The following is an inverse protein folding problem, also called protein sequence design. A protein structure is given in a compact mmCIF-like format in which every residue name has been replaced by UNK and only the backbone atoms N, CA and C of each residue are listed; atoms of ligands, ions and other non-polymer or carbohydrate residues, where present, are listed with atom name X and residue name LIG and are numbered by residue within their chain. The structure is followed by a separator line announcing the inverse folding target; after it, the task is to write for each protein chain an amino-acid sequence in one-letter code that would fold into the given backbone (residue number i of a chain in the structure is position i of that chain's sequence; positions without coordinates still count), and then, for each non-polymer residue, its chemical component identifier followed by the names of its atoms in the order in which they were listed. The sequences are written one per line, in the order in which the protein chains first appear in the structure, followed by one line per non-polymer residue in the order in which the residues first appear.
data_IF_964166239426
#
_entry.id   IF_964166239426
#
_cell.length_a   1.000
_cell.length_b   1.000
_cell.length_c   1.000
_cell.angle_alpha   90.00
_cell.angle_beta   90.00
_cell.angle_gamma   90.00
#
_symmetry.space_group_name_H-M   'P 1'
#
loop_
_entity.id
_entity.type
_entity.pdbx_description
1 polymer ?
#
# COMPACT_ATOMS: atom_id res chain seq x y z
N UNK A 1 -30.35 8.01 -19.52
CA UNK A 1 -29.69 9.47 -19.47
C UNK A 1 -30.15 9.86 -20.61
N UNK A 2 -29.70 11.81 -20.71
CA UNK A 2 -29.80 12.25 -21.59
C UNK A 2 -28.50 12.73 -22.31
N UNK A 3 -27.99 12.28 -23.87
CA UNK A 3 -26.60 12.37 -24.34
C UNK A 3 -26.95 13.86 -24.87
N UNK A 4 -26.20 14.86 -24.65
CA UNK A 4 -26.25 16.26 -25.52
C UNK A 4 -26.01 15.84 -26.98
N UNK A 5 -25.03 15.26 -26.89
CA UNK A 5 -24.21 14.73 -28.23
C UNK A 5 -25.15 13.71 -29.16
N UNK A 6 -25.98 13.20 -28.50
CA UNK A 6 -26.84 12.67 -29.20
C UNK A 6 -28.48 13.52 -29.30
N UNK A 7 -28.51 14.56 -28.57
CA UNK A 7 -29.88 15.01 -28.85
C UNK A 7 -30.77 13.79 -28.59
N UNK A 8 -30.21 13.09 -27.70
CA UNK A 8 -31.60 11.86 -27.04
C UNK A 8 -31.34 11.17 -25.99
N UNK A 9 -32.24 10.34 -24.91
CA UNK A 9 -32.15 9.63 -24.08
C UNK A 9 -31.11 8.33 -24.49
N UNK A 10 -30.00 7.81 -23.97
CA UNK A 10 -29.66 6.60 -24.27
C UNK A 10 -29.41 5.71 -22.92
N UNK A 11 -29.28 4.56 -22.62
CA UNK A 11 -29.18 3.29 -22.30
C UNK A 11 -27.65 3.82 -21.84
N UNK A 12 -27.16 4.25 -20.78
CA UNK A 12 -25.62 4.43 -20.55
C UNK A 12 -25.46 3.09 -20.35
N UNK A 13 -23.76 3.01 -20.61
CA UNK A 13 -22.67 1.73 -19.99
C UNK A 13 -22.54 2.30 -18.38
N UNK A 14 -22.41 1.52 -17.68
CA UNK A 14 -22.24 1.72 -16.23
C UNK A 14 -21.01 1.29 -16.09
N UNK A 15 -19.99 2.34 -15.59
CA UNK A 15 -18.80 1.71 -14.81
C UNK A 15 -18.78 2.00 -13.08
N UNK A 16 -18.02 1.00 -12.17
CA UNK A 16 -18.32 1.31 -11.02
C UNK A 16 -16.87 1.35 -10.49
N UNK A 17 -16.48 2.42 -9.69
CA UNK A 17 -14.71 2.20 -8.86
C UNK A 17 -15.04 2.50 -7.82
N UNK A 18 -14.16 1.99 -6.74
CA UNK A 18 -14.12 2.81 -5.39
C UNK A 18 -12.77 3.41 -5.34
N UNK A 19 -13.31 4.60 -4.77
CA UNK A 19 -11.48 5.34 -4.20
C UNK A 19 -11.10 4.98 -3.26
N UNK A 20 -9.69 5.25 -2.74
CA UNK A 20 -8.68 4.32 -1.69
C UNK A 20 -9.58 5.51 -0.62
N UNK A 21 -10.06 6.41 -0.35
CA UNK A 21 -11.22 7.03 0.47
C UNK A 21 -12.31 6.48 0.53
N UNK A 22 -12.73 5.82 0.13
CA UNK A 22 -14.06 4.92 0.47
C UNK A 22 -15.01 5.36 -0.46
N UNK A 23 -15.01 6.31 -1.38
CA UNK A 23 -16.12 6.76 -2.34
C UNK A 23 -16.48 5.68 -3.62
N UNK A 24 -17.47 5.17 -3.65
CA UNK A 24 -18.03 4.39 -4.82
C UNK A 24 -17.95 5.84 -6.42
N UNK A 25 -17.41 5.64 -7.17
CA UNK A 25 -17.85 6.83 -8.10
C UNK A 25 -18.30 5.75 -9.27
N UNK A 26 -19.29 6.19 -9.46
CA UNK A 26 -20.60 5.64 -11.01
C UNK A 26 -20.20 6.57 -11.62
N UNK A 27 -20.03 5.84 -13.07
CA UNK A 27 -19.72 7.03 -14.05
C UNK A 27 -20.96 5.86 -15.41
N UNK A 28 -21.79 7.12 -15.65
CA UNK A 28 -22.66 6.69 -16.89
C UNK A 28 -21.94 7.60 -17.82
N UNK A 29 -21.89 6.47 -19.07
CA UNK A 29 -21.20 6.32 -20.36
C UNK A 29 -22.47 6.12 -21.28
N UNK A 30 -22.33 7.34 -22.43
CA UNK A 30 -23.04 7.10 -23.44
C UNK A 30 -22.05 6.18 -24.74
N UNK A 31 -22.98 5.16 -25.20
CA UNK A 31 -22.37 4.04 -25.78
C UNK A 31 -21.42 5.24 -27.30
N UNK A 32 -21.54 5.75 -27.30
CA UNK A 32 -21.24 6.78 -28.61
C UNK A 32 -20.00 7.46 -27.99
N UNK A 33 -20.58 8.66 -27.29
CA UNK A 33 -19.97 9.21 -26.86
C UNK A 33 -19.20 9.76 -25.39
N UNK A 34 -19.00 8.65 -24.89
CA UNK A 34 -18.25 8.46 -23.63
C UNK A 34 -18.85 9.17 -22.44
N UNK A 35 -18.56 9.66 -21.55
CA UNK A 35 -18.83 10.05 -20.13
C UNK A 35 -19.92 10.81 -20.18
N UNK A 36 -20.94 10.62 -19.45
CA UNK A 36 -21.90 11.61 -19.38
C UNK A 36 -22.13 11.96 -18.04
N UNK A 37 -22.23 11.49 -17.11
CA UNK A 37 -22.33 12.15 -15.30
C UNK A 37 -21.29 11.19 -14.73
N UNK A 38 -20.80 11.77 -14.13
CA UNK A 38 -20.25 11.01 -12.33
C UNK A 38 -20.89 11.40 -11.25
N UNK A 39 -21.13 9.70 -10.66
CA UNK A 39 -21.85 10.36 -9.41
C UNK A 39 -20.80 9.20 -7.95
N UNK A 40 -20.79 10.41 -7.25
CA UNK A 40 -20.07 10.43 -6.04
C UNK A 40 -20.38 9.99 -4.99
N UNK A 41 -20.69 8.41 -4.53
CA UNK A 41 -21.49 7.94 -2.85
C UNK A 41 -20.67 7.98 -2.23
N UNK A 42 -20.64 8.37 -0.93
CA UNK A 42 -20.03 8.16 0.42
C UNK A 42 -20.62 6.42 0.59
N UNK A 43 -20.10 5.41 0.74
CA UNK A 43 -21.13 3.78 1.00
C UNK A 43 -20.61 3.66 2.05
N UNK A 44 -19.30 3.85 2.81
CA UNK A 44 -18.68 3.85 4.15
C UNK A 44 -19.22 5.29 4.87
N UNK A 45 -20.21 4.98 5.90
CA UNK A 45 -19.40 5.57 7.24
C UNK A 45 -18.21 6.08 7.75
N UNK A 46 -18.32 7.16 8.89
CA UNK A 46 -17.08 8.27 9.19
C UNK A 46 -15.98 6.70 9.29
N UNK A 47 -14.77 7.08 8.58
CA UNK A 47 -13.64 5.74 8.33
C UNK A 47 -13.42 5.92 9.82
N UNK A 48 -13.65 4.85 10.28
CA UNK A 48 -12.91 4.86 11.96
C UNK A 48 -11.77 4.57 11.79
N UNK A 49 -10.97 4.57 10.47
CA UNK A 49 -9.53 4.67 10.16
C UNK A 49 -8.55 5.63 10.07
N UNK A 50 -9.58 7.00 10.08
CA UNK A 50 -9.14 8.22 10.46
C UNK A 50 -8.50 8.73 11.75
N UNK A 51 -7.43 8.42 11.59
CA UNK A 51 -7.03 8.54 12.99
C UNK A 51 -5.67 10.28 12.40
N UNK A 52 -5.83 11.25 13.24
CA UNK A 52 -5.08 12.47 13.15
C UNK A 52 -3.96 12.26 14.27
N UNK A 53 -2.84 12.64 13.96
CA UNK A 53 -1.80 12.66 14.75
C UNK A 53 -0.27 11.69 14.74
N UNK A 54 -1.17 10.51 14.53
CA UNK A 54 0.77 9.79 13.93
C UNK A 54 0.53 9.74 12.38
N UNK A 55 2.21 9.04 11.73
CA UNK A 55 2.41 8.96 10.40
C UNK A 55 2.92 7.45 9.91
N UNK A 56 2.35 7.21 8.74
CA UNK A 56 1.87 5.45 8.60
C UNK A 56 3.01 5.51 7.51
N UNK A 57 3.83 5.09 7.98
CA UNK A 57 4.59 4.57 6.26
C UNK A 57 5.00 3.26 6.44
N UNK A 58 4.38 3.15 5.08
CA UNK A 58 4.69 1.41 4.52
C UNK A 58 6.08 1.69 3.29
N UNK A 59 7.05 0.56 4.08
CA UNK A 59 8.13 -0.14 2.86
C UNK A 59 7.36 -1.09 1.75
N UNK A 60 7.58 -0.84 0.38
CA UNK A 60 7.08 -1.63 -0.31
C UNK A 60 8.15 -1.89 -1.08
N UNK A 61 8.15 -3.21 -2.02
CA UNK A 61 8.76 -3.63 -3.25
C UNK A 61 8.78 -5.29 -3.63
N UNK A 62 9.77 -5.90 -4.43
CA UNK A 62 10.07 -7.03 -4.54
C UNK A 62 10.73 -7.63 -3.71
N UNK A 63 10.52 -9.05 -3.45
CA UNK A 63 10.83 -9.89 -2.64
C UNK A 63 12.53 -9.97 -2.78
N UNK A 64 13.83 -9.39 -1.86
CA UNK A 64 15.13 -8.96 -2.02
C UNK A 64 15.94 -7.66 -1.94
N UNK A 65 14.85 -6.88 -2.27
CA UNK A 65 14.46 -5.15 -2.40
C UNK A 65 15.45 -4.88 -1.27
N UNK A 66 15.06 -5.29 0.54
CA UNK A 66 15.55 -4.58 1.63
C UNK A 66 14.98 -4.21 2.38
N UNK A 67 12.89 -4.66 2.02
CA UNK A 67 12.29 -3.67 2.78
C UNK A 67 12.47 -3.63 4.60
N UNK A 68 12.96 -5.08 4.72
CA UNK A 68 12.82 -5.32 6.02
C UNK A 68 14.79 -4.87 6.72
N UNK A 69 15.63 -4.70 6.30
CA UNK A 69 16.91 -4.00 6.44
C UNK A 69 16.33 -2.84 6.86
N UNK A 70 15.77 -1.88 5.56
CA UNK A 70 15.49 -0.43 5.83
C UNK A 70 14.06 0.03 6.85
N UNK A 71 13.34 -0.78 7.07
CA UNK A 71 12.52 -0.86 7.95
C UNK A 71 13.19 -0.65 9.43
N UNK A 72 14.18 -1.64 9.89
CA UNK A 72 15.23 -1.62 11.00
C UNK A 72 15.56 -0.32 11.20
N UNK A 73 16.65 -0.47 10.27
CA UNK A 73 17.59 1.03 9.93
C UNK A 73 17.13 2.59 10.09
N UNK A 74 15.57 2.75 9.65
CA UNK A 74 14.75 3.58 9.29
C UNK A 74 14.28 3.99 10.99
N UNK A 75 13.79 2.90 11.52
CA UNK A 75 13.00 2.68 12.93
C UNK A 75 14.13 2.52 14.33
N UNK A 76 15.86 2.43 14.10
CA UNK A 76 16.76 2.91 14.72
C UNK A 76 16.95 4.27 14.80
N UNK A 77 17.32 5.16 13.32
CA UNK A 77 17.41 6.19 13.05
C UNK A 77 16.52 7.54 13.67
N UNK A 78 15.19 7.22 13.03
CA UNK A 78 14.27 8.17 13.97
C UNK A 78 13.85 8.10 15.53
N UNK A 79 14.16 7.17 16.49
CA UNK A 79 14.25 7.19 17.37
C UNK A 79 15.23 7.57 18.04
N UNK A 80 16.65 7.70 17.47
CA UNK A 80 17.66 8.69 17.44
C UNK A 80 17.66 10.03 17.51
N UNK A 81 16.89 10.45 16.73
CA UNK A 81 16.23 11.79 16.75
C UNK A 81 15.08 11.84 17.24
N UNK A 82 14.91 11.31 18.62
CA UNK A 82 13.72 11.11 19.30
C UNK A 82 11.96 11.02 19.10
N UNK A 83 11.93 10.71 17.85
CA UNK A 83 10.42 10.44 17.57
C UNK A 83 10.27 9.00 18.46
N UNK A 84 8.72 8.82 18.75
CA UNK A 84 8.36 7.60 18.97
C UNK A 84 7.80 6.37 17.97
N UNK A 85 8.68 5.63 17.58
CA UNK A 85 8.24 4.75 16.04
C UNK A 85 7.97 3.25 16.53
N UNK A 86 6.97 2.77 15.71
CA UNK A 86 7.00 1.27 15.91
C UNK A 86 6.72 0.25 14.67
N UNK A 87 7.59 -0.49 14.66
CA UNK A 87 7.78 -1.23 13.43
C UNK A 87 6.57 -2.45 13.45
N UNK A 88 6.20 -2.63 12.18
CA UNK A 88 4.96 -4.30 12.42
C UNK A 88 5.50 -4.79 10.83
N UNK A 89 5.22 -5.75 10.95
CA UNK A 89 5.67 -6.31 9.22
C UNK A 89 4.17 -7.10 9.08
N UNK A 90 3.43 -7.30 7.94
CA UNK A 90 2.62 -8.23 7.12
C UNK A 90 3.36 -9.05 7.12
N UNK A 91 2.50 -10.96 6.77
CA UNK A 91 1.70 -11.04 7.26
C UNK A 91 1.67 -11.07 9.17
N UNK A 92 0.73 -10.29 10.03
CA UNK A 92 1.42 -10.34 10.94
C UNK A 92 1.11 -11.12 12.40
N UNK A 93 -0.09 -12.08 11.67
CA UNK A 93 -0.58 -13.33 12.98
C UNK A 93 0.11 -14.48 12.56
N UNK A 94 0.87 -15.35 12.97
CA UNK A 94 1.37 -16.28 13.00
C UNK A 94 0.67 -17.54 12.82
N UNK A 95 -0.27 -17.62 12.95
CA UNK A 95 -1.22 -18.47 12.43
C UNK A 95 -1.36 -18.60 10.73
N UNK A 96 -2.34 -17.22 10.33
CA UNK A 96 -2.89 -16.80 9.33
C UNK A 96 -1.16 -16.51 8.63
N UNK A 97 -0.20 -16.53 8.66
CA UNK A 97 1.25 -16.08 7.91
C UNK A 97 1.39 -18.08 7.89
N UNK A 98 1.64 -18.53 8.68
CA UNK A 98 1.75 -19.63 8.29
C UNK A 98 0.57 -20.78 7.70
N UNK A 99 -0.48 -20.45 7.83
CA UNK A 99 -0.98 -21.04 6.45
C UNK A 99 -0.97 -20.25 5.16
N UNK A 100 -0.75 -18.92 4.97
CA UNK A 100 -0.73 -18.69 3.61
C UNK A 100 0.98 -19.01 2.86
N UNK A 101 1.74 -19.89 3.62
CA UNK A 101 3.40 -20.49 3.46
C UNK A 101 2.82 -21.68 3.09
N UNK A 102 2.21 -22.27 3.49
CA UNK A 102 1.88 -23.77 3.61
C UNK A 102 1.04 -24.38 2.56
N UNK A 103 0.07 -23.28 2.14
CA UNK A 103 -1.43 -23.88 1.10
C UNK A 103 -1.27 -22.90 -0.11
N UNK A 104 -1.65 -23.32 -1.46
CA UNK A 104 -1.68 -22.90 -2.75
C UNK A 104 -2.60 -22.41 -2.25
N UNK A 105 -3.23 -21.32 -2.36
CA UNK A 105 -4.36 -20.48 -2.30
C UNK A 105 -4.82 -20.11 -3.91
N UNK A 106 -6.52 -20.11 -3.63
CA UNK A 106 -7.05 -19.45 -4.90
C UNK A 106 -6.50 -17.64 -4.81
N UNK A 107 -6.42 -17.13 -5.47
CA UNK A 107 -5.94 -15.50 -5.18
C UNK A 107 -6.81 -14.53 -4.71
N UNK A 108 -8.22 -15.33 -4.87
CA UNK A 108 -9.05 -13.98 -4.05
C UNK A 108 -9.34 -14.31 -2.21
N UNK A 109 -9.18 -15.68 -2.09
CA UNK A 109 -9.04 -16.82 -0.84
C UNK A 109 -7.80 -15.80 -0.19
N UNK A 110 -6.68 -15.60 -0.89
CA UNK A 110 -5.25 -15.01 -0.53
C UNK A 110 -5.54 -13.72 -0.01
N UNK A 111 -6.28 -12.84 -0.75
CA UNK A 111 -6.75 -11.25 -0.59
C UNK A 111 -7.74 -11.26 0.23
N UNK A 112 -8.45 -11.94 1.11
CA UNK A 112 -8.91 -12.33 2.24
C UNK A 112 -8.28 -12.84 3.40
N UNK A 113 -7.29 -13.89 3.37
CA UNK A 113 -6.73 -13.90 4.47
C UNK A 113 -5.72 -12.60 4.95
N UNK A 114 -4.85 -11.86 3.63
CA UNK A 114 -4.47 -11.05 3.78
C UNK A 114 -5.31 -9.25 4.87
N UNK A 115 -5.93 -9.49 4.27
CA UNK A 115 -7.02 -8.72 4.62
C UNK A 115 -7.62 -8.89 5.87
N UNK A 116 -8.36 -10.34 6.46
CA UNK A 116 -8.46 -10.12 7.71
C UNK A 116 -7.22 -10.25 8.89
N UNK A 117 -5.70 -10.59 8.23
CA UNK A 117 -4.81 -10.83 9.71
C UNK A 117 -4.41 -8.83 9.63
N UNK A 118 -4.22 -7.72 8.27
CA UNK A 118 -4.13 -6.54 8.45
C UNK A 118 -5.06 -5.84 9.68
N UNK A 119 -6.34 -6.19 9.30
CA UNK A 119 -7.54 -5.39 10.39
C UNK A 119 -7.26 -5.97 11.34
N UNK A 120 -6.36 -7.38 11.88
CA UNK A 120 -6.10 -7.81 13.33
C UNK A 120 -4.85 -6.37 13.60
N UNK A 121 -3.50 -6.68 12.92
CA UNK A 121 -2.91 -6.31 12.78
C UNK A 121 -3.06 -4.37 13.08
N UNK A 122 -3.96 -3.86 12.11
CA UNK A 122 -4.36 -2.04 11.99
C UNK A 122 -5.09 -2.02 13.63
N UNK A 123 -6.18 -2.84 14.40
CA UNK A 123 -6.51 -2.68 15.42
C UNK A 123 -5.70 -2.67 16.61
N UNK A 124 -4.95 -4.13 16.84
CA UNK A 124 -4.18 -3.82 17.75
C UNK A 124 -2.66 -2.95 18.35
N UNK A 125 -2.51 -2.69 16.71
CA UNK A 125 -1.24 -2.10 17.23
C UNK A 125 -1.29 -0.78 16.37
N UNK A 126 -1.61 -0.46 14.74
CA UNK A 126 -1.56 0.86 14.13
C UNK A 126 -1.93 1.96 14.28
N UNK A 127 -3.63 1.65 14.49
CA UNK A 127 -4.48 3.15 14.91
C UNK A 127 -4.39 2.88 16.16
N UNK A 128 -3.73 2.26 17.61
CA UNK A 128 -3.35 2.60 19.12
C UNK A 128 -2.71 3.55 19.01
N UNK A 129 -1.41 3.34 17.80
CA UNK A 129 -0.08 4.09 17.82
C UNK A 129 0.20 5.61 17.23
N UNK A 130 -0.80 5.06 15.50
CA UNK A 130 -1.15 6.83 15.21
C UNK A 130 -1.63 7.47 16.42
N UNK A 131 -2.76 7.05 16.91
CA UNK A 131 -3.68 7.87 17.86
C UNK A 131 -2.57 8.63 19.47
N UNK A 132 -1.77 8.04 19.60
CA UNK A 132 -0.65 8.19 20.17
C UNK A 132 0.18 8.80 19.57
N UNK A 133 0.11 9.37 18.29
CA UNK A 133 1.41 10.89 17.63
C UNK A 133 2.41 10.02 17.37
N UNK A 134 2.81 8.45 17.17
CA UNK A 134 3.79 7.61 16.54
C UNK A 134 3.86 7.64 15.17
N UNK A 135 4.99 7.58 14.96
CA UNK A 135 5.56 6.53 13.29
C UNK A 135 4.80 5.37 13.53
N UNK A 136 4.18 4.99 12.68
CA UNK A 136 4.45 3.27 12.19
C UNK A 136 5.49 3.21 11.11
N UNK A 137 6.04 2.42 11.41
CA UNK A 137 6.44 1.83 9.88
C UNK A 137 6.43 0.25 9.50
N UNK A 138 5.97 0.16 8.56
CA UNK A 138 5.79 -1.00 8.00
C UNK A 138 6.18 -1.95 7.19
N UNK A 139 6.56 -2.97 7.30
CA UNK A 139 7.17 -3.86 5.87
C UNK A 139 6.20 -4.78 5.40
N UNK A 140 5.67 -3.89 4.38
CA UNK A 140 4.51 -3.97 3.80
C UNK A 140 3.06 -3.80 4.51
N UNK A 141 1.95 -3.35 3.43
CA UNK A 141 1.23 -2.87 3.73
C UNK A 141 -0.42 -2.91 2.67
N UNK A 142 -1.50 -3.01 2.82
CA UNK A 142 -2.40 -2.99 1.37
C UNK A 142 -2.00 -2.64 0.03
N UNK A 143 -0.98 -2.10 -0.04
CA UNK A 143 -0.12 -2.05 -1.65
C UNK A 143 0.53 -3.43 -1.85
N UNK A 144 0.98 -4.12 -0.93
CA UNK A 144 1.39 -5.64 -1.52
C UNK A 144 0.74 -6.32 -2.06
N UNK A 145 -0.78 -5.94 -1.35
CA UNK A 145 -1.78 -6.99 -2.29
C UNK A 145 -2.29 -6.73 -3.61
N UNK A 146 -2.17 -5.07 -3.48
CA UNK A 146 -2.24 -4.48 -4.85
C UNK A 146 -1.68 -5.01 -6.07
N UNK A 147 0.05 -5.17 -5.45
CA UNK A 147 1.12 -5.55 -6.28
C UNK A 147 0.96 -7.07 -6.70
N UNK A 148 1.34 -7.94 -5.54
CA UNK A 148 1.29 -9.48 -5.59
C UNK A 148 -0.04 -10.14 -6.17
N UNK A 149 -1.12 -9.64 -5.56
CA UNK A 149 -2.36 -10.47 -5.62
C UNK A 149 -3.08 -10.53 -6.89
N UNK A 150 -2.47 -8.70 -7.58
CA UNK A 150 -3.04 -8.71 -9.02
C UNK A 150 -2.51 -8.67 -10.51
N UNK A 151 -1.02 -9.18 -10.29
CA UNK A 151 0.07 -9.66 -10.95
C UNK A 151 -0.59 -11.19 -10.65
N UNK A 152 -1.01 -11.89 -10.12
CA UNK A 152 -1.96 -13.51 -9.50
C UNK A 152 -3.16 -13.12 -10.57
N UNK A 153 -3.54 -12.03 -10.94
CA UNK A 153 -5.05 -12.53 -11.62
C UNK A 153 -6.48 -11.70 -10.88
N UNK A 154 -5.84 -11.34 -9.49
CA UNK A 154 -7.04 -10.72 -8.80
C UNK A 154 -7.86 -9.46 -9.72
N UNK A 155 -8.55 -8.98 -9.06
CA UNK A 155 -9.20 -8.25 -9.82
C UNK A 155 -8.76 -6.28 -8.86
N UNK A 156 -8.44 -5.63 -9.08
CA UNK A 156 -8.03 -4.54 -8.16
C UNK A 156 -8.80 -3.83 -7.66
N UNK A 157 -10.23 -3.63 -7.81
CA UNK A 157 -11.34 -3.22 -7.26
C UNK A 157 -11.88 -4.26 -6.07
N UNK A 158 -11.83 -5.45 -6.40
CA UNK A 158 -11.68 -6.76 -5.47
C UNK A 158 -11.20 -6.34 -4.57
N UNK A 159 -9.90 -6.33 -4.33
CA UNK A 159 -8.84 -6.14 -3.36
C UNK A 159 -8.85 -5.04 -2.72
N UNK A 160 -9.11 -3.53 -3.59
CA UNK A 160 -9.64 -2.15 -2.85
C UNK A 160 -11.01 -2.85 -1.66
N UNK A 161 -11.77 -3.15 -2.22
CA UNK A 161 -13.19 -3.71 -1.56
C UNK A 161 -13.36 -4.10 -0.55
N UNK A 162 -12.26 -5.38 -0.28
CA UNK A 162 -12.24 -6.35 0.66
C UNK A 162 -11.12 -5.24 1.70
N UNK A 163 -10.69 -4.52 1.57
CA UNK A 163 -9.50 -3.64 1.87
C UNK A 163 -10.58 -2.73 3.17
N UNK A 164 -11.27 -2.18 2.17
CA UNK A 164 -12.05 -0.87 2.73
C UNK A 164 -12.20 -0.29 3.89
N UNK A 165 -12.02 -1.33 5.32
CA UNK A 165 -12.31 -0.83 6.62
C UNK A 165 -10.40 -0.48 7.27
N UNK A 166 -9.64 -1.04 6.39
CA UNK A 166 -8.48 -0.41 6.65
C UNK A 166 -7.85 0.92 6.49
N UNK A 167 -7.61 1.61 6.82
CA UNK A 167 -5.99 2.63 7.02
C UNK A 167 -5.13 2.85 5.72
N UNK A 168 -5.08 3.43 4.96
CA UNK A 168 -3.96 3.49 4.03
C UNK A 168 -2.55 4.54 4.52
N UNK A 169 -1.76 3.46 4.36
CA UNK A 169 -0.03 4.34 4.39
C UNK A 169 0.00 5.97 4.26
N UNK A 170 0.48 6.80 4.94
CA UNK A 170 0.41 8.32 4.96
C UNK A 170 1.20 8.17 3.80
N UNK A 171 2.47 7.67 3.62
CA UNK A 171 3.97 7.20 2.51
C UNK A 171 3.87 6.27 2.32
N UNK A 172 4.12 5.56 1.31
CA UNK A 172 4.76 4.90 0.16
C UNK A 172 6.08 4.75 0.14
N UNK A 173 7.56 4.03 0.81
CA UNK A 173 8.27 4.07 0.29
C UNK A 173 8.54 2.88 -0.45
N UNK A 174 8.80 2.96 -1.70
CA UNK A 174 8.83 1.82 -2.87
C UNK A 174 10.17 1.42 -3.69
N UNK A 175 10.88 0.83 -2.60
CA UNK A 175 12.40 0.20 -3.23
C UNK A 175 12.70 -1.02 -4.27
N UNK A 176 12.83 0.14 -5.50
CA UNK A 176 12.81 -0.43 -6.87
C UNK A 176 14.01 -0.91 -6.84
N UNK A 177 13.86 -2.64 -6.90
CA UNK A 177 15.33 -3.10 -7.46
C UNK A 177 15.24 -4.31 -8.39
N UNK A 178 16.05 -4.28 -9.71
CA UNK A 178 16.06 -5.06 -10.43
C UNK A 178 15.82 -6.55 -10.38
N UNK A 179 15.17 -7.33 -11.11
CA UNK A 179 14.46 -8.64 -10.63
C UNK A 179 15.94 -9.23 -10.66
N UNK A 180 17.28 -9.11 -11.47
CA UNK A 180 18.53 -9.90 -11.43
C UNK A 180 18.96 -9.61 -10.28
N UNK A 181 19.11 -8.76 -9.90
CA UNK A 181 19.86 -8.29 -8.61
C UNK A 181 18.55 -8.51 -7.80
N UNK A 182 17.69 -8.79 -7.34
CA UNK A 182 16.85 -8.97 -6.24
C UNK A 182 17.54 -10.83 -5.97
N UNK A 183 17.55 -11.36 -6.47
CA UNK A 183 17.65 -13.03 -7.65
C UNK A 183 19.11 -13.17 -6.80
N UNK A 184 19.94 -12.51 -7.04
CA UNK A 184 21.48 -12.79 -6.48
C UNK A 184 21.21 -12.01 -4.84
N UNK A 185 20.62 -11.53 -4.29
CA UNK A 185 20.70 -11.28 -2.85
C UNK A 185 19.39 -12.01 -2.28
N UNK A 186 18.37 -13.15 -2.96
CA UNK A 186 18.22 -13.96 -2.99
C UNK A 186 18.32 -15.36 -2.89
N UNK A 187 19.11 -15.78 -3.72
CA UNK A 187 19.98 -16.71 -3.35
C UNK A 187 21.44 -17.03 -2.91
N UNK A 188 22.11 -16.09 -2.30
CA UNK A 188 23.04 -16.15 -1.01
C UNK A 188 22.23 -16.04 0.38
N UNK A 189 20.78 -16.05 0.57
CA UNK A 189 20.25 -16.63 2.09
C UNK A 189 20.14 -18.14 2.11
N UNK A 190 20.19 -18.81 1.93
CA UNK A 190 20.21 -20.48 1.45
C UNK A 190 18.92 -20.73 2.74
N UNK A 191 18.14 -21.65 2.18
CA UNK A 191 17.25 -22.46 3.16
C UNK A 191 15.67 -21.51 3.53
N UNK A 192 14.77 -22.11 2.85
CA UNK A 192 13.44 -22.61 3.44
C UNK A 192 12.38 -21.51 2.68
N UNK A 193 12.55 -20.87 1.94
CA UNK A 193 11.59 -19.84 0.73
C UNK A 193 11.60 -20.50 -0.72
N UNK A 194 10.41 -21.09 -1.02
CA UNK A 194 10.35 -21.02 -2.50
C UNK A 194 9.99 -19.61 -3.14
N UNK A 195 11.03 -19.27 -3.74
CA UNK A 195 11.21 -18.13 -4.39
C UNK A 195 10.38 -18.21 -5.51
N UNK A 196 10.23 -16.89 -5.98
CA UNK A 196 9.10 -16.71 -6.81
C UNK A 196 9.73 -16.43 -8.02
N UNK A 197 8.42 -17.21 -9.07
CA UNK A 197 9.28 -17.02 -10.29
C UNK A 197 9.59 -15.99 -10.99
N UNK A 198 11.12 -15.46 -11.58
CA UNK A 198 11.49 -13.99 -11.95
C UNK A 198 10.85 -13.36 -12.68
N UNK A 199 10.13 -14.35 -13.44
CA UNK A 199 8.93 -13.66 -14.72
C UNK A 199 7.60 -13.14 -13.56
N UNK A 200 7.40 -13.60 -12.68
CA UNK A 200 6.50 -13.15 -11.74
C UNK A 200 7.00 -12.01 -10.67
N UNK A 201 7.94 -11.88 -10.16
CA UNK A 201 8.73 -10.66 -9.78
C UNK A 201 8.70 -9.81 -10.69
N UNK A 202 8.55 -9.77 -11.94
CA UNK A 202 8.55 -8.56 -12.80
C UNK A 202 7.24 -8.42 -12.92
N UNK A 203 6.39 -8.69 -13.23
CA UNK A 203 5.55 -8.64 -13.35
C UNK A 203 4.93 -7.80 -11.71
N UNK A 204 5.21 -8.03 -11.22
CA UNK A 204 4.52 -7.52 -9.52
C UNK A 204 5.79 -5.89 -9.20
N UNK A 205 6.77 -6.37 -9.78
CA UNK A 205 7.84 -5.14 -9.92
C UNK A 205 7.06 -3.79 -10.85
N UNK A 206 6.69 -3.92 -12.41
CA UNK A 206 6.03 -3.37 -12.91
C UNK A 206 4.77 -2.86 -12.68
N UNK A 207 3.88 -3.43 -11.80
CA UNK A 207 2.63 -3.29 -10.92
C UNK A 207 2.98 -2.32 -10.13
N UNK A 208 4.32 -2.40 -9.00
CA UNK A 208 4.84 -1.51 -8.52
C UNK A 208 4.88 0.00 -8.70
N UNK A 209 5.27 -0.18 -9.72
CA UNK A 209 5.83 0.84 -10.40
C UNK A 209 4.43 2.36 -10.87
N UNK A 210 3.87 0.91 -12.05
CA UNK A 210 2.20 1.87 -12.06
C UNK A 210 1.30 2.64 -10.79
N UNK A 211 1.81 1.70 -9.90
CA UNK A 211 0.74 2.34 -8.45
C UNK A 211 1.50 3.00 -7.97
N UNK A 212 3.25 3.56 -8.41
CA UNK A 212 3.59 4.79 -7.88
C UNK A 212 3.19 6.07 -8.58
N UNK A 213 3.17 5.59 -9.95
CA UNK A 213 2.38 6.77 -10.73
C UNK A 213 0.92 6.83 -10.80
N UNK A 214 0.01 5.92 -10.33
CA UNK A 214 -0.94 5.96 -9.86
C UNK A 214 -1.57 6.53 -8.68
N UNK A 215 -0.70 7.26 -7.84
CA UNK A 215 -0.54 7.59 -6.52
C UNK A 215 0.59 8.34 -6.02
N UNK A 216 0.98 9.11 -6.80
CA UNK A 216 2.51 10.05 -7.27
C UNK A 216 2.25 10.65 -5.57
N UNK A 217 1.27 11.57 -4.92
CA UNK A 217 1.03 12.11 -3.78
C UNK A 217 1.82 11.03 -2.51
N UNK A 218 1.41 9.57 -2.99
CA UNK A 218 1.68 8.84 -1.54
C UNK A 218 3.02 8.65 -1.73
N UNK A 219 4.12 7.54 -3.06
CA UNK A 219 4.84 6.94 -3.33
C UNK A 219 5.88 7.97 -3.30
N UNK A 220 7.07 7.34 -2.91
CA UNK A 220 8.69 7.68 -2.78
C UNK A 220 9.39 6.56 -3.34
N UNK A 221 9.91 6.61 -4.23
CA UNK A 221 10.60 5.53 -5.59
C UNK A 221 11.99 6.05 -5.10
N UNK A 222 12.55 5.16 -4.31
CA UNK A 222 14.35 5.16 -4.27
C UNK A 222 14.91 3.69 -4.75
N UNK A 223 15.90 4.13 -5.53
CA UNK A 223 16.76 3.02 -5.72
C UNK A 223 17.36 2.19 -5.22
N UNK A 224 17.18 0.92 -4.78
CA UNK A 224 17.33 0.24 -3.58
C UNK A 224 18.54 -0.70 -4.33
N UNK A 225 19.26 -0.60 -5.74
CA UNK A 225 20.39 -1.27 -6.04
C UNK A 225 21.46 -0.71 -5.15
N UNK A 226 21.52 0.74 -4.50
CA UNK A 226 22.72 1.32 -4.29
C UNK A 226 23.00 0.87 -2.98
N UNK A 227 24.04 1.14 -1.91
CA UNK A 227 24.68 0.35 -0.69
C UNK A 227 22.90 0.60 0.49
N UNK A 228 23.09 -0.42 1.09
CA UNK A 228 21.84 -0.09 2.54
C UNK A 228 22.17 1.08 3.12
N UNK A 229 23.10 1.72 3.29
CA UNK A 229 23.21 2.71 3.97
C UNK A 229 22.77 3.75 3.09
N UNK A 230 23.20 3.94 2.12
CA UNK A 230 22.93 5.46 0.97
C UNK A 230 21.15 5.09 0.80
N UNK A 231 20.47 3.81 0.68
CA UNK A 231 19.39 3.79 0.28
C UNK A 231 18.52 4.31 1.76
N UNK A 232 19.15 3.95 3.35
CA UNK A 232 18.19 4.02 4.18
C UNK A 232 18.45 5.88 4.74
N UNK A 233 19.87 6.68 3.98
CA UNK A 233 19.58 8.16 4.52
C UNK A 233 18.86 8.89 3.05
N UNK A 234 18.37 8.20 2.25
CA UNK A 234 17.62 9.16 1.44
C UNK A 234 16.29 8.75 1.64
N UNK A 235 15.68 7.67 2.37
CA UNK A 235 14.74 7.36 2.69
C UNK A 235 14.26 8.54 4.01
N UNK A 236 15.11 8.25 4.90
CA UNK A 236 15.65 9.13 6.57
C UNK A 236 14.92 10.68 6.12
N UNK A 237 15.85 10.91 5.12
CA UNK A 237 15.63 12.64 4.74
C UNK A 237 14.50 12.80 4.28
N UNK A 238 13.54 11.57 3.69
CA UNK A 238 12.28 12.23 3.07
C UNK A 238 11.57 12.27 4.36
N UNK A 239 11.43 10.93 5.44
CA UNK A 239 10.71 10.71 6.24
C UNK A 239 10.77 11.70 7.04
N UNK A 240 11.80 12.42 7.33
CA UNK A 240 12.09 13.16 8.34
C UNK A 240 10.84 14.44 7.82
N UNK A 241 11.56 14.82 6.62
CA UNK A 241 10.73 16.32 6.07
C UNK A 241 9.42 15.95 6.32
N UNK A 242 8.43 15.12 5.80
CA UNK A 242 7.10 14.95 5.92
C UNK A 242 7.11 14.90 7.38
N UNK A 243 7.86 14.48 8.57
CA UNK A 243 7.81 14.60 9.51
C UNK A 243 7.55 16.28 10.11
N UNK A 244 8.70 17.07 10.00
CA UNK A 244 8.92 18.01 10.17
C UNK A 244 7.76 18.78 9.61
N UNK A 245 6.92 19.13 8.47
CA UNK A 245 5.91 19.74 7.31
C UNK A 245 4.64 19.42 8.37
N UNK A 246 4.69 18.03 9.14
CA UNK A 246 3.26 17.82 9.68
C UNK A 246 3.36 18.50 11.16
N UNK A 247 4.05 18.80 11.70
CA UNK A 247 4.37 19.34 13.49
C UNK A 247 4.39 20.59 12.87
N UNK A 248 4.59 21.15 11.60
CA UNK A 248 4.36 22.64 11.54
C UNK A 248 3.00 23.24 11.25
N UNK A 249 1.94 22.18 10.72
CA UNK A 249 1.01 22.62 10.05
C UNK A 249 0.11 22.06 11.15
N UNK A 250 0.44 21.75 12.27
CA UNK A 250 -0.46 21.36 13.56
C UNK A 250 -0.62 23.01 13.97
N UNK A 251 -2.10 23.59 14.07
CA UNK A 251 -1.75 25.20 14.68
C UNK A 251 -1.75 24.66 16.15
N UNK A 252 -0.61 25.21 17.23
CA UNK A 252 0.14 24.76 17.97
C UNK A 252 -1.33 25.38 18.67
N UNK A 253 -1.40 25.00 19.90
CA UNK A 253 -2.85 25.01 20.79
C UNK A 253 -2.73 26.31 21.47
N UNK A 254 -3.70 27.03 21.28
CA UNK A 254 -4.00 28.64 22.29
C UNK A 254 -4.90 28.11 23.19
#
# INVERSE_FOLDING_TARGET
MFCPKCGDYVKPRVERSITPTGELVIEYHCPVHGLLETEKRRIFGDNKSRVDGGLYVALEGIDGSGKTTQAAMLYEKLSAEGFQVVIVREPWVPAIKEFLYKHDLDVEAEVYLFAADRIILQREVVLPSLRAGKIVVSDRSVFASLAYQSSRGADQDFILAVNKSVRFPDVVVLLDLPVEEAMKRLSSRVAQTRFEDPGYMEKVRAKYLQLAEEYPEKFIVVDASKPPEEVNREILREIVSIVRSRIRSEPGER
#
